data_IF_187126022027
#
_entry.id   IF_187126022027
#
_cell.length_a   1.000
_cell.length_b   1.000
_cell.length_c   1.000
_cell.angle_alpha   90.00
_cell.angle_beta   90.00
_cell.angle_gamma   90.00
#
_symmetry.space_group_name_H-M   'P 1'
#
loop_
_entity.id
_entity.type
_entity.pdbx_description
1 polymer ?
#
# COMPACT_ATOMS: atom_id res chain seq x y z
N UNK A 1 15.20 -3.90 42.39
CA UNK A 1 13.72 -4.51 41.95
C UNK A 1 13.25 -4.01 40.70
N UNK A 2 13.92 -5.05 39.67
CA UNK A 2 13.46 -4.94 38.40
C UNK A 2 12.84 -6.38 37.74
N UNK A 3 11.56 -5.46 37.47
CA UNK A 3 10.62 -6.78 36.67
C UNK A 3 10.51 -6.60 35.21
N UNK A 4 11.37 -7.49 34.06
CA UNK A 4 10.89 -7.86 32.88
C UNK A 4 9.77 -8.43 32.65
N UNK A 5 8.50 -8.04 31.61
CA UNK A 5 7.78 -8.94 31.16
C UNK A 5 7.63 -8.80 30.18
N UNK A 6 7.79 -9.75 29.12
CA UNK A 6 7.99 -10.82 28.03
C UNK A 6 6.57 -11.23 27.84
N UNK A 7 5.46 -11.08 27.11
CA UNK A 7 4.23 -12.00 26.62
C UNK A 7 4.72 -12.74 25.39
N UNK A 8 4.64 -13.84 25.68
CA UNK A 8 4.32 -15.06 24.79
C UNK A 8 3.06 -15.36 24.58
N UNK A 9 2.46 -15.44 23.37
CA UNK A 9 1.25 -15.71 22.74
C UNK A 9 1.43 -17.08 22.62
N UNK A 10 1.34 -18.26 23.36
CA UNK A 10 0.35 -19.73 22.77
C UNK A 10 -0.39 -19.69 22.32
N UNK A 11 -0.49 -20.11 21.35
CA UNK A 11 -1.94 -20.87 20.00
C UNK A 11 -1.92 -22.18 21.32
N UNK A 12 -3.20 -22.45 21.11
CA UNK A 12 -3.61 -23.69 21.45
C UNK A 12 -3.70 -24.91 19.96
N UNK A 13 -2.82 -26.19 20.15
CA UNK A 13 -2.62 -27.01 19.67
C UNK A 13 -4.05 -28.02 19.20
N UNK A 14 -4.73 -27.73 17.57
CA UNK A 14 -5.71 -28.68 17.22
C UNK A 14 -4.66 -30.40 16.89
N UNK A 15 -5.33 -31.33 17.48
CA UNK A 15 -4.81 -32.30 17.13
C UNK A 15 -6.15 -33.23 16.35
N UNK A 16 -5.79 -34.01 15.31
CA UNK A 16 -6.68 -34.71 14.74
C UNK A 16 -7.77 -34.54 13.56
N UNK A 17 -7.42 -34.45 12.51
CA UNK A 17 -7.47 -34.72 10.76
C UNK A 17 -6.60 -34.91 10.28
N UNK A 18 -5.56 -35.83 10.35
CA UNK A 18 -5.12 -37.03 9.93
C UNK A 18 -6.10 -38.11 9.60
N UNK A 19 -6.39 -38.73 8.33
CA UNK A 19 -6.95 -39.92 8.28
C UNK A 19 -8.12 -40.40 7.61
N UNK A 20 -8.63 -39.07 6.34
CA UNK A 20 -9.39 -39.48 5.39
C UNK A 20 -8.88 -38.77 3.89
N UNK A 21 -8.09 -38.58 3.70
CA UNK A 21 -7.38 -38.32 2.23
C UNK A 21 -6.14 -39.61 1.30
N UNK A 22 -6.11 -40.90 2.43
CA UNK A 22 -4.63 -41.63 1.97
C UNK A 22 -5.92 -42.77 1.20
N UNK A 23 -6.86 -43.04 1.01
CA UNK A 23 -8.30 -44.08 0.74
C UNK A 23 -8.46 -44.05 -0.90
N UNK A 24 -8.61 -43.00 -1.79
CA UNK A 24 -9.59 -42.84 -2.89
C UNK A 24 -8.86 -42.11 -4.21
N UNK A 25 -7.56 -42.43 -4.27
CA UNK A 25 -6.41 -42.35 -5.26
C UNK A 25 -6.45 -43.67 -6.33
N UNK A 26 -7.18 -44.61 -6.51
CA UNK A 26 -6.86 -45.99 -7.11
C UNK A 26 -7.86 -46.39 -7.27
N UNK A 27 -8.89 -45.97 -8.88
CA UNK A 27 -9.64 -46.93 -9.59
C UNK A 27 -10.45 -45.68 -10.06
N UNK A 28 -10.28 -45.31 -11.17
CA UNK A 28 -11.67 -44.48 -12.19
C UNK A 28 -10.64 -44.18 -13.72
N UNK A 29 -9.85 -44.87 -14.65
CA UNK A 29 -10.33 -44.45 -15.78
C UNK A 29 -11.45 -44.64 -16.92
N UNK A 30 -10.81 -43.50 -17.33
CA UNK A 30 -12.25 -43.56 -18.44
C UNK A 30 -13.80 -43.40 -17.86
N UNK A 31 -14.35 -42.26 -18.01
CA UNK A 31 -15.36 -41.64 -18.78
C UNK A 31 -15.71 -40.46 -19.00
N UNK A 32 -15.92 -40.58 -20.56
CA UNK A 32 -15.85 -39.01 -21.06
C UNK A 32 -17.09 -37.82 -20.53
N UNK A 33 -16.53 -36.63 -20.49
CA UNK A 33 -17.40 -35.91 -19.76
C UNK A 33 -17.98 -34.91 -21.20
N UNK A 34 -19.52 -34.42 -21.41
CA UNK A 34 -19.52 -34.10 -22.70
C UNK A 34 -19.65 -32.21 -22.48
N UNK A 35 -19.21 -32.05 -23.94
CA UNK A 35 -19.36 -30.77 -24.50
C UNK A 35 -20.40 -30.24 -24.28
N UNK A 36 -21.07 -29.22 -23.75
CA UNK A 36 -22.30 -28.15 -24.00
C UNK A 36 -22.46 -27.53 -22.80
N UNK A 37 -22.95 -25.89 -22.91
CA UNK A 37 -23.22 -25.04 -22.15
C UNK A 37 -22.10 -24.65 -21.30
N UNK A 38 -21.93 -23.17 -21.90
CA UNK A 38 -22.27 -22.04 -22.10
C UNK A 38 -22.17 -20.88 -21.33
N UNK A 39 -21.40 -20.04 -20.91
CA UNK A 39 -21.87 -18.44 -21.16
C UNK A 39 -21.19 -18.47 -19.38
N UNK A 40 -20.91 -17.13 -19.39
CA UNK A 40 -20.73 -16.54 -18.24
C UNK A 40 -19.97 -16.26 -17.55
N UNK A 41 -18.33 -16.40 -17.45
CA UNK A 41 -17.21 -15.45 -16.43
C UNK A 41 -16.60 -14.65 -16.92
N UNK A 42 -17.03 -13.86 -16.95
CA UNK A 42 -16.20 -12.60 -17.53
C UNK A 42 -15.06 -12.54 -16.40
N UNK A 43 -14.38 -13.12 -16.19
CA UNK A 43 -13.24 -12.70 -15.81
C UNK A 43 -12.58 -11.05 -15.47
N UNK A 44 -12.28 -10.09 -14.89
CA UNK A 44 -12.01 -9.27 -15.29
C UNK A 44 -11.05 -9.33 -16.28
N UNK A 45 -10.88 -8.20 -17.24
CA UNK A 45 -9.95 -8.49 -18.01
C UNK A 45 -8.28 -7.93 -17.25
N UNK A 46 -6.69 -8.74 -17.45
CA UNK A 46 -5.75 -8.38 -16.65
C UNK A 46 -6.03 -7.38 -17.54
N UNK A 47 -5.52 -5.96 -16.39
CA UNK A 47 -5.15 -5.09 -17.01
C UNK A 47 -3.99 -5.18 -17.46
N UNK A 48 -3.92 -4.63 -18.98
CA UNK A 48 -2.88 -4.72 -20.29
C UNK A 48 -1.24 -4.46 -19.35
N UNK A 49 -0.49 -5.29 -20.03
CA UNK A 49 0.50 -5.33 -18.83
C UNK A 49 1.14 -3.96 -18.96
N UNK A 50 1.39 -3.36 -17.85
CA UNK A 50 2.09 -1.34 -17.99
C UNK A 50 3.35 -2.12 -18.44
N UNK A 51 3.58 -0.98 -19.73
CA UNK A 51 5.09 -1.12 -20.67
C UNK A 51 6.29 -0.87 -19.15
N UNK A 52 7.29 -1.76 -19.81
CA UNK A 52 8.37 -1.50 -19.27
C UNK A 52 8.81 -0.18 -18.92
N UNK A 53 8.79 1.02 -17.37
CA UNK A 53 9.11 2.04 -17.79
C UNK A 53 10.65 2.46 -18.42
N UNK A 54 10.00 2.70 -19.17
CA UNK A 54 11.36 3.84 -20.24
C UNK A 54 12.15 4.71 -19.33
N UNK A 55 13.70 4.69 -19.55
CA UNK A 55 14.51 5.33 -18.75
C UNK A 55 13.76 6.93 -18.99
N UNK A 56 14.07 7.75 -18.19
CA UNK A 56 13.38 9.34 -18.29
C UNK A 56 14.50 10.41 -19.28
N UNK A 57 15.91 9.56 -19.08
CA UNK A 57 17.15 10.15 -19.35
C UNK A 57 17.96 9.50 -19.74
N UNK A 58 19.39 9.48 -20.47
CA UNK A 58 20.38 9.10 -20.53
C UNK A 58 21.02 8.96 -19.00
N UNK A 59 21.64 7.78 -18.47
CA UNK A 59 22.56 8.00 -17.62
C UNK A 59 23.89 8.38 -17.63
N UNK A 60 24.35 8.99 -16.93
CA UNK A 60 25.97 9.61 -16.89
C UNK A 60 26.74 8.67 -16.59
N UNK A 61 28.09 8.84 -16.74
CA UNK A 61 29.10 8.00 -15.83
C UNK A 61 28.92 7.79 -14.23
N UNK A 62 28.91 8.94 -13.81
CA UNK A 62 28.65 9.03 -12.24
C UNK A 62 27.57 8.84 -12.06
N UNK A 63 26.34 8.68 -12.45
CA UNK A 63 25.36 7.99 -11.86
C UNK A 63 25.52 6.38 -12.37
N UNK A 64 26.41 5.67 -13.32
CA UNK A 64 26.09 4.28 -13.46
C UNK A 64 27.25 3.54 -12.16
N UNK A 65 27.87 4.69 -12.11
CA UNK A 65 28.94 3.89 -11.44
C UNK A 65 28.45 4.06 -9.53
N UNK A 66 27.02 4.68 -9.58
CA UNK A 66 26.68 4.77 -8.54
C UNK A 66 25.77 3.69 -8.54
N UNK A 67 24.62 3.22 -9.37
CA UNK A 67 24.14 2.42 -9.46
C UNK A 67 24.83 1.44 -9.48
N UNK A 68 25.96 0.86 -10.25
CA UNK A 68 26.45 -0.58 -10.32
C UNK A 68 26.93 -1.13 -9.02
N UNK A 69 27.35 0.09 -8.01
CA UNK A 69 27.47 -0.34 -6.62
C UNK A 69 26.26 -0.65 -6.07
N UNK A 70 25.42 0.07 -5.56
CA UNK A 70 23.68 -0.84 -5.36
C UNK A 70 23.60 -2.21 -6.11
N UNK A 71 23.66 -2.33 -7.56
CA UNK A 71 23.61 -3.54 -8.05
C UNK A 71 24.69 -4.79 -7.14
N UNK A 72 25.98 -4.55 -6.79
CA UNK A 72 26.68 -5.30 -6.98
C UNK A 72 27.63 -5.44 -7.68
N UNK A 73 27.74 -4.64 -8.74
CA UNK A 73 28.37 -4.89 -9.62
C UNK A 73 29.58 -4.85 -9.47
N UNK A 74 30.72 -5.30 -9.71
CA UNK A 74 32.11 -5.27 -9.04
C UNK A 74 33.51 -4.44 -10.02
N UNK A 75 32.87 -4.45 -11.37
CA UNK A 75 33.54 -4.00 -12.59
C UNK A 75 33.65 -2.95 -12.83
N UNK A 76 34.03 -1.92 -13.53
CA UNK A 76 33.56 -0.21 -14.01
C UNK A 76 32.29 -0.55 -14.78
N UNK A 77 31.47 -0.28 -14.08
CA UNK A 77 29.88 0.20 -14.09
C UNK A 77 29.71 1.30 -15.30
N UNK A 78 29.59 1.11 -16.48
CA UNK A 78 29.26 2.05 -17.50
C UNK A 78 27.65 1.93 -17.89
N UNK A 79 27.41 3.58 -18.35
CA UNK A 79 26.25 3.54 -18.47
C UNK A 79 24.56 2.74 -19.60
N UNK A 80 25.82 2.19 -20.22
CA UNK A 80 25.34 0.91 -21.35
C UNK A 80 25.36 -0.09 -20.52
N UNK A 81 26.17 -0.80 -19.68
CA UNK A 81 26.02 -2.09 -18.54
C UNK A 81 25.03 -1.76 -18.38
N UNK A 82 24.61 -0.81 -17.14
CA UNK A 82 23.63 -0.25 -16.30
C UNK A 82 22.47 -0.59 -17.17
N UNK A 83 22.55 0.17 -18.41
CA UNK A 83 21.03 0.10 -18.96
C UNK A 83 20.49 -1.22 -19.29
N UNK A 84 21.43 -2.10 -19.98
CA UNK A 84 21.30 -3.51 -20.50
C UNK A 84 20.50 -4.23 -18.93
N UNK A 85 21.16 -4.14 -17.66
CA UNK A 85 20.75 -4.53 -16.57
C UNK A 85 19.84 -4.49 -16.10
N UNK A 86 19.57 -3.18 -16.20
CA UNK A 86 17.74 -2.54 -15.84
C UNK A 86 17.00 -3.05 -17.31
N UNK A 87 17.08 -3.14 -18.32
CA UNK A 87 15.98 -3.97 -19.43
C UNK A 87 16.42 -5.33 -18.86
N UNK A 88 17.12 -6.27 -19.05
CA UNK A 88 16.87 -7.26 -18.41
C UNK A 88 16.35 -7.75 -17.09
N UNK A 89 16.61 -6.71 -16.09
CA UNK A 89 15.55 -7.04 -15.23
C UNK A 89 14.29 -7.31 -15.25
N UNK A 90 13.83 -6.63 -16.37
CA UNK A 90 12.27 -7.17 -16.77
C UNK A 90 11.66 -5.77 -16.36
N UNK A 91 11.89 -4.66 -15.63
CA UNK A 91 11.51 -3.67 -14.67
C UNK A 91 11.09 -4.06 -12.86
N UNK A 92 12.26 -4.84 -12.82
CA UNK A 92 12.66 -5.14 -11.15
C UNK A 92 13.18 -3.92 -10.83
N UNK A 93 14.49 -3.69 -11.53
CA UNK A 93 15.06 -2.55 -11.47
C UNK A 93 14.70 -1.27 -12.57
N UNK A 94 14.34 -0.11 -12.24
CA UNK A 94 14.43 0.94 -12.91
C UNK A 94 15.18 2.41 -12.10
N UNK A 95 15.62 3.26 -13.25
CA UNK A 95 16.37 4.13 -11.95
C UNK A 95 15.20 5.64 -12.78
N UNK A 96 15.04 6.28 -11.66
CA UNK A 96 14.64 7.56 -11.61
C UNK A 96 15.25 8.95 -11.28
N UNK A 97 15.21 10.02 -11.61
CA UNK A 97 15.55 11.13 -11.43
C UNK A 97 15.80 11.29 -9.86
N UNK A 98 16.40 11.84 -9.23
CA UNK A 98 16.66 12.00 -7.78
C UNK A 98 15.12 12.77 -6.82
N UNK A 99 14.51 11.82 -5.96
CA UNK A 99 13.37 12.30 -5.69
C UNK A 99 13.25 13.30 -5.34
N UNK A 100 12.42 14.19 -5.22
CA UNK A 100 11.89 15.12 -4.37
C UNK A 100 11.55 14.91 -2.76
N UNK A 101 12.73 15.22 -2.31
CA UNK A 101 12.82 14.81 -0.60
C UNK A 101 11.98 15.52 0.05
N UNK A 102 11.52 15.22 1.15
CA UNK A 102 10.70 15.87 2.35
C UNK A 102 11.56 16.69 3.16
N UNK A 103 10.83 17.98 3.08
CA UNK A 103 11.88 19.00 4.06
C UNK A 103 10.92 19.16 5.37
N UNK A 104 11.50 19.72 6.15
CA UNK A 104 11.02 20.44 7.11
C UNK A 104 10.03 21.24 7.32
N UNK A 105 9.94 22.12 6.20
CA UNK A 105 8.84 22.96 6.36
C UNK A 105 7.82 22.47 5.20
N UNK A 106 8.38 21.33 4.56
CA UNK A 106 7.39 20.32 3.24
C UNK A 106 7.79 18.95 3.65
N UNK A 107 6.79 18.59 4.92
CA UNK A 107 7.35 17.26 5.32
C UNK A 107 6.67 16.06 4.46
N UNK A 108 6.20 16.29 3.47
CA UNK A 108 5.63 15.34 2.11
C UNK A 108 6.17 15.54 1.26
N UNK A 109 5.86 14.65 -0.02
CA UNK A 109 6.46 15.01 -1.12
C UNK A 109 5.01 14.62 -1.82
N UNK A 110 4.80 15.19 -2.89
CA UNK A 110 3.69 15.02 -3.91
C UNK A 110 3.75 14.84 -5.48
N UNK A 111 3.23 14.15 -6.11
CA UNK A 111 3.66 13.71 -7.43
C UNK A 111 2.49 12.93 -8.07
N UNK A 112 2.23 12.96 -9.11
CA UNK A 112 1.40 12.20 -10.36
C UNK A 112 2.39 11.56 -11.04
N UNK A 113 2.34 10.37 -10.84
CA UNK A 113 3.49 9.24 -11.79
C UNK A 113 2.72 9.25 -12.94
N UNK A 114 4.09 8.46 -14.07
CA UNK A 114 3.93 7.91 -15.23
C UNK A 114 2.78 6.83 -14.98
N UNK A 115 1.64 6.55 -15.70
CA UNK A 115 0.40 5.78 -15.62
C UNK A 115 -0.65 6.36 -14.53
N UNK A 116 -1.02 7.45 -14.86
CA UNK A 116 -1.35 7.98 -13.99
C UNK A 116 -1.66 8.18 -12.68
N UNK A 117 -0.87 7.35 -11.63
CA UNK A 117 -0.70 7.22 -10.65
C UNK A 117 -0.57 8.23 -9.56
N UNK A 118 -1.98 8.32 -8.32
CA UNK A 118 -1.57 9.96 -7.62
C UNK A 118 -0.44 9.15 -6.58
N UNK A 119 0.74 9.94 -5.99
CA UNK A 119 1.72 9.45 -5.09
C UNK A 119 2.03 10.61 -4.15
N UNK A 120 1.81 10.05 -2.80
CA UNK A 120 2.08 11.01 -1.63
C UNK A 120 3.01 10.21 -0.82
N UNK A 121 4.01 11.01 -0.71
CA UNK A 121 5.03 10.13 0.72
C UNK A 121 5.68 11.19 1.57
N UNK A 122 5.00 10.67 2.30
CA UNK A 122 4.35 11.63 3.97
C UNK A 122 5.47 11.06 5.01
N UNK A 123 6.43 12.31 5.57
CA UNK A 123 7.29 12.15 6.86
C UNK A 123 6.54 12.58 8.03
N UNK A 124 5.37 13.52 7.80
CA UNK A 124 4.63 14.27 8.73
C UNK A 124 3.16 13.81 8.85
N UNK A 125 2.45 13.47 9.54
CA UNK A 125 0.78 13.63 9.78
C UNK A 125 0.65 15.15 10.07
N UNK A 126 -0.87 15.78 10.01
CA UNK A 126 -1.47 16.37 10.06
C UNK A 126 -2.28 17.25 9.19
N UNK A 127 -2.44 18.75 9.18
CA UNK A 127 -3.51 19.40 8.84
C UNK A 127 -2.52 19.89 7.66
N UNK A 128 -1.64 20.41 7.58
CA UNK A 128 -0.78 20.94 6.60
C UNK A 128 -0.78 19.87 5.20
N UNK A 129 -0.34 18.60 5.95
CA UNK A 129 -0.32 17.57 4.63
C UNK A 129 -2.09 16.87 4.47
N UNK A 130 -3.04 17.33 5.07
CA UNK A 130 -4.19 16.85 4.62
C UNK A 130 -4.72 17.46 3.50
N UNK A 131 -4.36 18.90 3.71
CA UNK A 131 -4.93 20.04 2.89
C UNK A 131 -3.88 20.04 1.65
N UNK A 132 -2.88 19.77 2.02
CA UNK A 132 -2.08 19.57 0.78
C UNK A 132 -2.14 18.08 -0.61
N UNK A 133 -2.80 17.13 0.12
CA UNK A 133 -3.51 16.73 -0.50
C UNK A 133 -4.49 16.93 -0.94
N UNK A 134 -6.07 17.40 -0.20
CA UNK A 134 -6.79 18.02 -1.31
C UNK A 134 -7.14 18.35 -2.30
N UNK A 135 -5.78 19.97 -2.22
CA UNK A 135 -5.13 20.51 -3.09
C UNK A 135 -4.49 19.91 -4.14
N UNK A 136 -3.37 18.61 -3.89
CA UNK A 136 -3.06 17.82 -5.24
C UNK A 136 -4.11 16.55 -5.70
N UNK A 137 -5.07 16.70 -5.35
CA UNK A 137 -6.31 15.77 -5.95
C UNK A 137 -7.08 16.49 -6.85
N UNK A 138 -7.72 17.77 -5.81
CA UNK A 138 -8.21 18.40 -6.97
C UNK A 138 -7.95 18.70 -8.53
N UNK A 139 -6.30 19.03 -8.23
CA UNK A 139 -5.84 19.43 -9.66
C UNK A 139 -5.57 17.85 -10.05
N UNK A 140 -5.31 16.73 -9.83
CA UNK A 140 -4.45 15.67 -10.67
C UNK A 140 -6.30 14.79 -11.04
N UNK A 141 -7.40 15.11 -10.43
CA UNK A 141 -8.56 14.16 -10.33
C UNK A 141 -8.94 14.53 -12.31
N UNK A 142 -8.56 15.78 -12.39
CA UNK A 142 -9.10 15.76 -14.08
C UNK A 142 -8.35 15.37 -15.09
N UNK A 143 -7.16 14.42 -14.48
CA UNK A 143 -5.61 13.28 -15.27
C UNK A 143 -6.68 12.01 -15.31
N UNK A 144 -8.10 11.62 -14.78
CA UNK A 144 -8.15 10.10 -14.24
C UNK A 144 -6.94 9.44 -13.56
N UNK A 145 -6.68 9.47 -12.61
CA UNK A 145 -5.42 9.00 -12.01
C UNK A 145 -6.70 7.27 -11.73
N UNK A 146 -5.57 6.50 -11.89
CA UNK A 146 -5.25 5.36 -12.14
C UNK A 146 -6.28 4.66 -10.03
N UNK A 147 -5.28 4.98 -9.24
CA UNK A 147 -4.83 5.04 -8.16
C UNK A 147 -4.05 5.76 -7.44
N UNK A 148 -3.90 5.57 -6.10
CA UNK A 148 -3.45 6.23 -5.56
C UNK A 148 -2.52 5.03 -4.60
N UNK A 149 -1.08 6.02 -4.40
CA UNK A 149 -0.07 5.40 -3.16
C UNK A 149 0.19 6.40 -2.29
N UNK A 150 0.21 5.51 -0.98
CA UNK A 150 0.80 6.78 0.14
C UNK A 150 1.76 5.68 1.04
N UNK A 151 2.70 6.19 1.04
CA UNK A 151 4.05 6.25 1.46
C UNK A 151 4.29 6.69 2.34
N UNK A 152 4.06 5.50 3.33
CA UNK A 152 4.47 5.82 5.14
C UNK A 152 6.09 5.40 5.55
N UNK A 153 6.70 4.72 4.56
CA UNK A 153 7.99 4.36 5.23
C UNK A 153 9.06 5.58 5.55
N UNK A 154 8.75 7.01 5.58
CA UNK A 154 9.70 7.93 5.66
C UNK A 154 8.73 8.98 7.26
N UNK A 155 7.48 8.07 7.36
CA UNK A 155 6.72 8.87 8.69
C UNK A 155 7.12 8.56 9.73
N UNK A 156 7.31 9.52 10.06
CA UNK A 156 8.48 10.03 11.96
C UNK A 156 6.99 9.35 13.19
N UNK A 157 8.02 8.80 13.72
CA UNK A 157 7.58 8.50 15.45
C UNK A 157 6.74 9.23 15.90
N UNK A 158 5.92 9.19 16.76
CA UNK A 158 5.54 10.24 18.10
C UNK A 158 4.72 11.03 17.23
N UNK A 159 3.66 11.33 16.11
CA UNK A 159 2.73 11.74 15.50
C UNK A 159 1.54 12.11 16.65
N UNK A 160 1.16 13.14 16.44
CA UNK A 160 -0.62 12.85 17.37
C UNK A 160 -1.42 12.03 16.78
N UNK A 161 -2.92 11.60 17.80
CA UNK A 161 -3.95 10.80 17.32
C UNK A 161 -4.70 11.94 16.55
N UNK A 162 -5.09 13.20 16.94
CA UNK A 162 -5.38 14.37 15.94
C UNK A 162 -4.61 14.01 14.78
N UNK A 163 -3.47 13.98 14.33
CA UNK A 163 -2.84 13.88 13.20
C UNK A 163 -3.05 12.73 12.09
N UNK A 164 -3.32 11.81 12.79
CA UNK A 164 -4.05 10.74 12.10
C UNK A 164 -5.41 10.73 11.31
N UNK A 165 -6.50 11.36 12.48
CA UNK A 165 -7.63 11.57 12.14
C UNK A 165 -7.57 12.85 10.89
N UNK A 166 -7.00 13.37 10.95
CA UNK A 166 -6.67 14.76 10.19
C UNK A 166 -6.61 14.19 8.65
N UNK A 167 -5.69 13.25 8.51
CA UNK A 167 -5.31 12.38 7.43
C UNK A 167 -6.27 10.99 6.94
N UNK A 168 -6.49 10.55 8.13
CA UNK A 168 -7.65 9.33 7.57
C UNK A 168 -8.99 9.90 7.20
N UNK A 169 -9.60 10.92 7.47
CA UNK A 169 -10.52 11.73 7.49
C UNK A 169 -11.05 12.15 5.91
N UNK A 170 -9.55 12.05 5.16
CA UNK A 170 -9.94 12.37 3.65
C UNK A 170 -10.42 11.00 3.30
N UNK A 171 -10.39 9.53 3.54
CA UNK A 171 -10.98 8.69 2.62
C UNK A 171 -11.85 8.31 3.62
N UNK A 172 -13.18 8.83 4.01
CA UNK A 172 -14.46 8.16 4.98
C UNK A 172 -15.10 9.70 4.47
N UNK A 173 -16.10 9.27 5.24
CA UNK A 173 -17.74 10.17 5.04
C UNK A 173 -17.34 11.41 6.37
N UNK A 174 -17.76 12.20 6.40
CA UNK A 174 -17.77 13.29 7.02
C UNK A 174 -18.87 12.64 8.24
N UNK A 175 -18.46 13.08 9.96
CA UNK A 175 -19.17 12.65 10.80
C UNK A 175 -18.86 11.25 11.43
N UNK A 176 -18.25 10.47 10.37
CA UNK A 176 -17.66 9.02 10.90
C UNK A 176 -16.96 8.80 11.96
N UNK A 177 -16.87 7.41 12.37
CA UNK A 177 -15.68 7.11 13.44
C UNK A 177 -14.71 6.43 13.03
N UNK A 178 -13.55 7.31 13.28
CA UNK A 178 -12.23 6.81 12.85
C UNK A 178 -11.73 5.56 14.15
N UNK A 179 -11.72 5.92 15.20
CA UNK A 179 -11.31 4.84 16.06
C UNK A 179 -11.37 5.82 17.56
N UNK A 180 -11.50 4.78 18.44
CA UNK A 180 -11.64 5.47 20.13
C UNK A 180 -10.16 4.83 20.72
N UNK A 181 -9.96 6.13 21.36
CA UNK A 181 -8.93 5.84 22.29
C UNK A 181 -9.43 6.17 23.35
N UNK A 182 -9.00 4.94 24.52
CA UNK A 182 -9.29 4.65 25.88
C UNK A 182 -7.81 4.38 26.44
N UNK A 183 -7.73 5.66 27.70
CA UNK A 183 -6.69 5.68 28.75
C UNK A 183 -6.59 4.11 29.74
N UNK A 184 -5.66 4.49 30.67
CA UNK A 184 -5.41 3.17 31.73
C UNK A 184 -6.33 3.40 32.45
N UNK A 185 -7.34 4.74 33.24
CA UNK A 185 -8.06 4.74 33.50
C UNK A 185 -9.80 4.80 33.26
N UNK A 186 -9.35 3.97 32.12
CA UNK A 186 -10.98 4.33 31.26
C UNK A 186 -11.58 5.11 30.84
N UNK A 187 -11.16 6.46 30.71
CA UNK A 187 -11.17 7.78 29.70
C UNK A 187 -11.32 7.60 28.37
N UNK A 188 -12.51 7.69 27.76
CA UNK A 188 -12.52 7.48 26.35
C UNK A 188 -12.81 8.71 25.33
N UNK A 189 -11.76 8.90 24.16
CA UNK A 189 -11.75 10.16 23.35
C UNK A 189 -12.09 9.21 22.31
N UNK A 190 -13.04 9.77 21.45
CA UNK A 190 -13.63 9.42 20.06
C UNK A 190 -13.10 10.40 18.77
N UNK A 191 -12.76 9.22 17.88
CA UNK A 191 -11.85 10.54 16.97
C UNK A 191 -13.35 10.32 15.67
N UNK A 192 -13.65 11.39 15.35
CA UNK A 192 -14.13 11.68 14.08
C UNK A 192 -14.11 11.95 13.03
N UNK A 193 -14.16 11.84 11.69
CA UNK A 193 -14.09 12.40 10.84
C UNK A 193 -14.27 13.83 10.69
N UNK A 194 -13.56 15.01 10.10
CA UNK A 194 -14.42 16.26 10.03
C UNK A 194 -14.12 16.78 8.46
N UNK A 195 -12.97 15.99 7.64
CA UNK A 195 -12.67 16.64 6.80
C UNK A 195 -13.59 16.53 5.81
N UNK A 196 -13.34 17.14 4.01
CA UNK A 196 -14.32 16.44 3.18
C UNK A 196 -13.45 15.76 2.52
N UNK A 197 -14.09 14.37 2.10
CA UNK A 197 -12.83 13.12 1.08
C UNK A 197 -12.77 13.63 0.64
N UNK A 198 -11.93 12.91 -0.17
CA UNK A 198 -11.32 12.74 -1.33
C UNK A 198 -12.17 12.67 -2.78
N UNK A 199 -13.25 12.22 -2.09
CA UNK A 199 -13.92 11.46 -3.58
C UNK A 199 -13.59 9.78 -4.03
N UNK A 200 -12.60 9.42 -3.39
CA UNK A 200 -12.23 7.92 -3.55
C UNK A 200 -13.22 7.08 -3.78
N UNK A 201 -14.07 6.69 -4.99
CA UNK A 201 -15.04 5.92 -4.85
C UNK A 201 -14.87 4.88 -4.11
N UNK A 202 -15.64 3.39 -4.04
CA UNK A 202 -15.13 2.27 -3.25
C UNK A 202 -14.39 1.02 -3.81
N UNK A 203 -14.37 1.74 -5.09
CA UNK A 203 -13.28 0.82 -6.26
C UNK A 203 -12.20 1.43 -6.29
N UNK A 204 -11.95 2.28 -5.92
CA UNK A 204 -10.29 2.94 -6.31
C UNK A 204 -9.30 2.51 -5.47
N UNK A 205 -8.09 2.04 -6.81
CA UNK A 205 -7.41 1.24 -5.48
C UNK A 205 -6.01 2.38 -4.89
N UNK A 206 -6.26 2.24 -3.77
CA UNK A 206 -5.03 2.91 -2.62
C UNK A 206 -4.18 1.55 -2.00
N UNK A 207 -3.02 1.76 -2.29
CA UNK A 207 -1.87 1.72 -1.85
C UNK A 207 -1.02 2.05 -0.82
N UNK A 208 -1.00 1.16 0.18
CA UNK A 208 -0.13 1.82 1.21
C UNK A 208 1.36 1.21 1.51
N UNK A 209 2.37 1.96 1.70
CA UNK A 209 3.42 1.75 1.66
C UNK A 209 3.99 1.57 3.29
N UNK A 210 4.42 0.75 3.76
CA UNK A 210 4.62 0.54 5.15
C UNK A 210 5.96 0.31 5.29
N UNK A 211 7.26 0.65 5.78
CA UNK A 211 8.45 0.46 6.53
C UNK A 211 8.25 -0.54 7.75
N UNK A 212 9.51 -1.30 8.30
CA UNK A 212 9.86 -2.00 9.32
C UNK A 212 9.92 -0.79 10.40
N UNK A 213 10.15 0.29 10.28
CA UNK A 213 10.45 1.50 11.53
C UNK A 213 8.70 2.44 11.74
N UNK A 214 8.32 1.46 10.64
CA UNK A 214 6.51 2.64 10.84
C UNK A 214 5.86 2.24 12.77
N UNK A 215 5.90 3.02 13.49
CA UNK A 215 5.68 2.80 14.87
C UNK A 215 4.41 4.04 14.96
N UNK A 216 3.27 3.52 15.78
CA UNK A 216 2.38 4.28 16.62
C UNK A 216 1.34 4.97 15.66
N UNK A 217 0.89 5.91 15.37
CA UNK A 217 0.19 7.03 14.62
C UNK A 217 -0.39 6.46 13.30
N UNK A 218 1.61 6.32 12.92
CA UNK A 218 1.64 5.81 11.00
C UNK A 218 1.09 4.38 11.52
N UNK A 219 1.06 3.20 12.30
CA UNK A 219 0.87 1.99 12.26
C UNK A 219 -1.20 2.82 12.52
N UNK A 220 -0.94 3.10 12.88
CA UNK A 220 -3.00 3.23 13.36
C UNK A 220 -3.35 3.74 11.97
N UNK A 221 -3.02 5.10 11.02
CA UNK A 221 -3.10 5.18 9.82
C UNK A 221 -3.20 4.52 9.00
N UNK A 222 -1.96 3.03 8.90
CA UNK A 222 -2.58 2.07 7.72
C UNK A 222 -2.89 1.18 8.27
N UNK A 223 -3.36 0.84 9.37
CA UNK A 223 -4.67 -0.25 10.05
C UNK A 223 -5.93 0.76 9.32
N UNK A 224 -6.18 1.55 9.51
CA UNK A 224 -7.23 2.21 9.66
C UNK A 224 -7.58 2.08 8.02
N UNK A 225 -6.49 2.46 7.08
CA UNK A 225 -7.00 2.50 5.99
C UNK A 225 -7.20 1.14 5.54
N UNK A 226 -6.58 0.14 5.67
CA UNK A 226 -6.36 -1.42 5.22
C UNK A 226 -8.06 -1.80 5.73
N UNK A 227 -8.61 -1.69 6.95
CA UNK A 227 -9.95 -1.77 7.49
C UNK A 227 -10.95 -1.67 6.60
N UNK A 228 -11.30 -0.26 5.88
CA UNK A 228 -11.85 0.20 5.73
C UNK A 228 -11.82 -0.19 4.20
N UNK A 229 -11.13 -0.63 3.57
CA UNK A 229 -10.67 -1.35 2.11
C UNK A 229 -11.31 -2.52 2.76
N UNK A 230 -11.09 -3.33 3.16
CA UNK A 230 -11.62 -4.85 3.30
C UNK A 230 -13.08 -4.88 3.88
N UNK A 231 -14.02 -3.39 4.68
CA UNK A 231 -15.80 -3.32 4.75
C UNK A 231 -16.30 -3.64 3.24
N UNK A 232 -15.37 -2.58 2.94
CA UNK A 232 -16.12 -2.36 1.06
C UNK A 232 -16.08 -3.53 0.35
N UNK A 233 -15.07 -3.96 0.47
CA UNK A 233 -13.98 -5.59 -0.50
C UNK A 233 -15.51 -6.35 -0.04
N UNK A 234 -15.99 -6.86 0.85
CA UNK A 234 -16.34 -8.18 1.23
C UNK A 234 -17.71 -8.29 2.21
N UNK A 235 -18.44 -6.80 2.31
CA UNK A 235 -19.36 -6.46 3.03
C UNK A 235 -20.84 -7.62 2.20
N UNK A 236 -20.62 -7.60 0.62
CA UNK A 236 -22.15 -9.00 0.55
C UNK A 236 -22.26 -10.33 1.61
N UNK A 237 -20.80 -10.54 1.60
CA UNK A 237 -21.43 -12.19 2.46
C UNK A 237 -21.34 -11.82 4.02
N UNK A 238 -20.93 -10.73 4.91
CA UNK A 238 -21.12 -10.92 6.04
C UNK A 238 -22.18 -10.21 6.84
N UNK A 239 -23.28 -9.59 6.23
CA UNK A 239 -24.29 -8.90 6.93
C UNK A 239 -25.66 -9.86 7.47
N UNK A 240 -25.65 -11.23 6.91
CA UNK A 240 -26.26 -12.32 7.09
C UNK A 240 -25.87 -13.57 7.84
N UNK A 241 -24.60 -12.99 8.99
CA UNK A 241 -25.05 -14.27 10.53
C UNK A 241 -24.69 -13.47 11.57
#
# INVERSE_FOLDING_TARGET
MAGCVVGVLLAPRLAKVEGAFGGLLEKGKERARPASLAKETGAPARPAAVPAPQPVRSLKAAEAAEIGRFMGISDEATPGKISKALEQSGGRWAVADARKTASPERPWVAELLPGPVAYWRIRSLGVAVSEAMGRDWLAWKQKNPLGAVLDLRECLPGQSLEAVAELAGLFVTPGEVLFTWRDGAGKEKVFRSDRQPLGLGSGYPLIVLIGSELRGAGELLAYLLQERIFDELFDPLFRNR
#
